data_IF_349667892248
#
_entry.id   IF_349667892248
#
_cell.length_a   1.000
_cell.length_b   1.000
_cell.length_c   1.000
_cell.angle_alpha   90.00
_cell.angle_beta   90.00
_cell.angle_gamma   90.00
#
_symmetry.space_group_name_H-M   'P 1'
#
loop_
_entity.id
_entity.type
_entity.pdbx_description
1 polymer ?
#
# COMPACT_ATOMS: atom_id res chain seq x y z
N UNK A 1 -2.05 5.34 1.13
CA UNK A 1 -0.73 4.50 0.44
C UNK A 1 0.11 4.93 0.47
N UNK A 2 1.27 4.29 0.86
CA UNK A 2 2.85 4.44 1.30
C UNK A 2 3.26 3.55 -0.16
N UNK A 3 4.83 4.13 -0.30
CA UNK A 3 5.52 3.71 -1.61
C UNK A 3 6.34 2.46 -0.22
N UNK A 4 6.25 1.20 -0.88
CA UNK A 4 6.40 -0.01 -0.14
C UNK A 4 7.89 -0.32 -1.38
N UNK A 5 9.32 0.10 -0.37
CA UNK A 5 10.77 -0.76 -1.22
C UNK A 5 11.15 -1.65 -1.04
N UNK A 6 11.19 -2.55 -1.95
CA UNK A 6 11.14 -3.84 -2.22
C UNK A 6 13.10 -3.79 -2.17
N UNK A 7 12.76 -4.76 -1.09
CA UNK A 7 14.73 -5.29 -0.51
C UNK A 7 14.31 -6.93 -0.16
N UNK A 8 15.36 -7.41 -1.56
CA UNK A 8 15.94 -8.60 -1.45
C UNK A 8 16.28 -9.05 -0.38
N UNK A 9 17.51 -8.47 0.44
CA UNK A 9 18.35 -8.47 1.31
C UNK A 9 17.53 -9.29 2.60
N UNK A 10 16.28 -9.01 2.72
CA UNK A 10 15.62 -9.47 3.63
C UNK A 10 15.18 -10.61 3.49
N UNK A 11 15.22 -11.52 2.31
CA UNK A 11 14.46 -12.89 2.07
C UNK A 11 15.53 -13.72 2.23
N UNK A 12 15.83 -14.42 2.97
CA UNK A 12 17.00 -16.21 2.77
C UNK A 12 17.21 -16.43 1.63
N UNK A 13 18.16 -16.53 1.54
CA UNK A 13 18.73 -16.99 0.14
C UNK A 13 17.79 -18.71 -0.17
N UNK A 14 18.12 -19.26 0.75
CA UNK A 14 17.32 -20.86 0.63
C UNK A 14 15.76 -20.40 0.14
N UNK A 15 15.12 -19.88 1.04
CA UNK A 15 13.75 -19.17 0.40
C UNK A 15 13.63 -18.89 -1.25
N UNK A 16 14.33 -18.09 -1.91
CA UNK A 16 14.67 -17.84 -3.05
C UNK A 16 15.36 -18.69 -4.12
N UNK A 17 15.89 -19.90 -3.49
CA UNK A 17 16.38 -21.05 -4.06
C UNK A 17 14.67 -22.04 -4.35
N UNK A 18 14.16 -22.21 -2.98
CA UNK A 18 13.29 -23.07 -3.42
C UNK A 18 12.14 -22.21 -4.25
N UNK A 19 11.80 -21.24 -4.10
CA UNK A 19 11.16 -20.63 -5.27
C UNK A 19 11.74 -20.43 -6.79
N UNK A 20 12.92 -20.17 -7.12
CA UNK A 20 13.96 -20.49 -8.26
C UNK A 20 13.65 -21.92 -9.21
N UNK A 21 13.82 -23.16 -8.10
CA UNK A 21 13.74 -24.52 -8.25
C UNK A 21 12.13 -24.82 -8.45
N UNK A 22 11.01 -24.31 -7.76
CA UNK A 22 10.10 -24.71 -8.36
C UNK A 22 10.11 -23.60 -9.33
N UNK A 23 9.70 -22.50 -9.73
CA UNK A 23 10.06 -22.11 -11.28
C UNK A 23 10.23 -22.74 -11.91
N UNK A 24 11.50 -23.45 -12.19
CA UNK A 24 12.29 -24.42 -13.46
C UNK A 24 11.31 -25.76 -13.63
N UNK A 25 10.82 -26.54 -12.37
CA UNK A 25 10.06 -27.19 -12.84
C UNK A 25 8.46 -27.08 -13.55
N UNK A 26 8.06 -25.66 -12.59
CA UNK A 26 6.79 -24.92 -14.13
C UNK A 26 7.02 -24.78 -14.80
N UNK A 27 8.31 -24.68 -15.42
CA UNK A 27 8.64 -24.04 -16.68
C UNK A 27 8.64 -25.51 -17.88
N UNK A 28 8.85 -26.06 -17.53
CA UNK A 28 8.82 -27.65 -18.22
C UNK A 28 7.78 -28.23 -18.03
N UNK A 29 6.71 -28.15 -17.31
CA UNK A 29 5.56 -28.72 -17.11
C UNK A 29 4.10 -28.23 -18.61
N UNK A 30 3.93 -29.25 -19.44
CA UNK A 30 3.13 -29.21 -20.13
C UNK A 30 1.99 -28.14 -19.88
N UNK A 31 1.12 -27.28 -20.61
CA UNK A 31 -0.11 -26.23 -19.80
C UNK A 31 -1.25 -27.10 -18.95
N UNK A 32 -1.96 -28.02 -19.18
CA UNK A 32 -3.02 -28.53 -18.53
C UNK A 32 -2.34 -28.58 -16.78
N UNK A 33 -1.01 -28.87 -17.15
CA UNK A 33 -0.51 -29.32 -15.42
C UNK A 33 -0.01 -28.47 -14.57
N UNK A 34 0.02 -27.24 -15.33
CA UNK A 34 0.98 -25.57 -15.05
C UNK A 34 -0.06 -25.41 -13.35
N UNK A 35 -1.54 -25.51 -13.61
CA UNK A 35 -2.39 -24.98 -12.50
C UNK A 35 -2.61 -26.09 -11.31
N UNK A 36 -2.39 -26.68 -11.22
CA UNK A 36 -2.55 -28.07 -10.10
C UNK A 36 -1.03 -28.22 -9.70
N UNK A 37 0.24 -27.61 -10.26
CA UNK A 37 1.37 -27.91 -9.95
C UNK A 37 1.37 -26.40 -8.97
N UNK A 38 0.90 -25.29 -9.57
CA UNK A 38 1.15 -23.87 -8.79
C UNK A 38 0.58 -23.74 -7.53
N UNK A 39 -1.15 -24.78 -7.70
CA UNK A 39 -1.42 -25.02 -6.28
C UNK A 39 -0.98 -25.60 -5.44
N UNK A 40 -0.60 -27.33 -5.38
CA UNK A 40 0.46 -27.77 -4.58
C UNK A 40 1.66 -26.72 -4.35
N UNK A 41 2.16 -25.81 -4.82
CA UNK A 41 2.87 -25.61 -4.15
C UNK A 41 3.14 -24.41 -3.55
N UNK A 42 1.66 -23.96 -3.26
CA UNK A 42 1.49 -23.01 -2.01
C UNK A 42 1.90 -22.37 -1.19
N UNK A 43 2.36 -23.10 -0.51
CA UNK A 43 3.83 -22.98 0.45
C UNK A 43 5.21 -22.42 0.67
N UNK A 44 5.43 -22.29 -1.22
CA UNK A 44 6.48 -21.36 -1.44
C UNK A 44 6.40 -19.73 -1.27
N UNK A 45 5.18 -19.13 -1.90
CA UNK A 45 4.83 -18.04 -1.61
C UNK A 45 4.61 -17.53 -0.48
N UNK A 46 3.88 -18.98 0.44
CA UNK A 46 3.68 -18.27 2.02
C UNK A 46 4.93 -18.61 2.70
N UNK A 47 5.94 -18.78 2.57
CA UNK A 47 7.29 -18.65 2.94
C UNK A 47 7.67 -17.15 3.22
N UNK A 48 7.55 -16.58 2.29
CA UNK A 48 8.01 -14.87 1.63
C UNK A 48 6.86 -13.79 2.68
N UNK A 49 5.96 -14.53 3.55
CA UNK A 49 5.19 -13.18 3.86
C UNK A 49 5.75 -12.32 5.19
N UNK A 50 6.61 -13.19 5.85
CA UNK A 50 7.44 -13.01 7.30
C UNK A 50 8.55 -12.07 6.61
N UNK A 51 8.74 -12.17 5.61
CA UNK A 51 10.06 -10.88 4.80
C UNK A 51 9.51 -9.95 4.06
N UNK A 52 8.16 -10.28 3.54
CA UNK A 52 7.89 -9.08 2.76
C UNK A 52 6.95 -7.82 3.95
N UNK A 53 6.28 -8.52 5.25
CA UNK A 53 5.79 -7.84 6.32
C UNK A 53 6.95 -6.64 6.96
N UNK A 54 7.88 -7.19 6.54
CA UNK A 54 9.75 -6.36 7.49
C UNK A 54 9.31 -5.13 6.33
N UNK A 55 9.19 -5.08 4.69
CA UNK A 55 9.25 -4.09 3.32
C UNK A 55 8.49 -2.70 4.16
N UNK A 56 7.40 -3.52 4.84
CA UNK A 56 6.08 -2.26 5.48
C UNK A 56 5.54 -2.35 6.56
N UNK A 57 6.90 -2.94 7.62
CA UNK A 57 6.77 -2.64 9.10
C UNK A 57 5.56 -3.35 9.58
N UNK A 58 5.28 -4.47 8.92
CA UNK A 58 3.92 -5.33 9.19
C UNK A 58 2.58 -5.00 8.65
N UNK A 59 2.57 -4.25 8.06
CA UNK A 59 1.38 -3.25 7.60
C UNK A 59 0.97 -3.89 6.09
N UNK A 60 -0.37 -4.18 5.78
CA UNK A 60 -0.76 -4.28 4.39
C UNK A 60 0.02 -3.52 3.62
N UNK A 61 0.37 -3.82 2.37
CA UNK A 61 1.32 -2.91 1.32
C UNK A 61 0.32 -2.14 1.29
N UNK A 62 -1.51 -2.22 0.74
CA UNK A 62 -2.22 -1.44 0.08
C UNK A 62 -2.88 -0.63 1.12
N UNK A 63 -3.51 -1.08 2.36
CA UNK A 63 -4.21 -0.40 3.21
C UNK A 63 -3.61 0.55 4.39
N UNK A 64 -2.30 -0.07 4.75
CA UNK A 64 -1.37 0.82 5.84
C UNK A 64 -2.13 0.18 7.20
N UNK A 65 -2.66 -0.60 6.53
CA UNK A 65 -3.46 -0.95 7.96
C UNK A 65 -2.36 -2.31 8.97
N UNK A 66 -2.37 -2.34 10.30
CA UNK A 66 -1.67 -3.33 10.68
C UNK A 66 -2.72 -4.06 11.34
N UNK A 67 -3.07 -5.43 10.77
CA UNK A 67 -3.99 -6.25 11.46
C UNK A 67 -2.88 -7.50 12.96
N UNK A 68 -3.09 -7.49 14.13
CA UNK A 68 -2.58 -7.35 15.06
C UNK A 68 -3.42 -9.13 14.86
N UNK A 69 -4.77 -8.84 14.39
CA UNK A 69 -4.80 -10.37 14.93
C UNK A 69 -6.04 -10.87 13.71
N UNK A 70 -5.62 -10.50 11.94
CA UNK A 70 -5.90 -10.95 10.87
C UNK A 70 -4.54 -11.73 10.57
N UNK A 71 -5.04 -12.66 9.76
CA UNK A 71 -3.57 -13.60 8.96
C UNK A 71 -3.22 -12.81 7.71
N UNK A 72 -2.16 -12.45 7.56
CA UNK A 72 -2.01 -11.38 6.55
C UNK A 72 -1.39 -12.42 4.97
N UNK A 73 -1.79 -11.92 4.38
CA UNK A 73 -1.54 -13.18 2.84
C UNK A 73 -0.76 -12.74 1.95
N UNK A 74 0.17 -13.16 1.49
CA UNK A 74 1.53 -13.14 0.48
C UNK A 74 -0.16 -13.04 -1.02
N UNK A 75 -0.51 -12.06 -1.17
CA UNK A 75 -0.63 -11.75 -2.68
C UNK A 75 -0.20 -11.64 -3.86
N UNK A 76 -0.45 -12.32 -5.34
CA UNK A 76 0.11 -12.01 -6.44
C UNK A 76 -0.44 -10.88 -6.94
N UNK A 77 0.19 -9.81 -6.79
CA UNK A 77 -0.30 -8.49 -7.66
C UNK A 77 -1.15 -8.99 -9.50
N UNK A 78 -0.02 -9.92 -10.06
CA UNK A 78 -0.24 -10.16 -11.49
C UNK A 78 -1.27 -12.12 -10.80
N UNK A 79 -2.62 -12.43 -11.11
CA UNK A 79 -2.90 -13.43 -10.46
C UNK A 79 -2.31 -14.27 -11.29
N UNK A 80 -1.74 -15.47 -10.53
CA UNK A 80 -1.04 -16.76 -10.92
C UNK A 80 -2.11 -17.85 -11.71
N UNK A 81 -3.37 -18.35 -11.78
CA UNK A 81 -3.96 -19.28 -11.86
C UNK A 81 -4.86 -18.76 -13.03
N UNK A 82 -5.22 -17.90 -12.44
CA UNK A 82 -6.72 -16.82 -13.57
C UNK A 82 -6.86 -15.62 -12.91
N UNK A 83 -6.57 -14.83 -14.22
CA UNK A 83 -7.07 -13.21 -13.85
C UNK A 83 -8.31 -12.74 -14.82
N UNK A 84 -9.51 -12.03 -14.06
CA UNK A 84 -10.64 -11.60 -14.07
C UNK A 84 -10.10 -10.60 -14.74
N UNK A 85 -10.62 -9.93 -15.64
CA UNK A 85 -10.06 -8.32 -16.68
C UNK A 85 -11.78 -7.86 -16.72
N UNK A 86 -13.11 -8.50 -17.32
CA UNK A 86 -14.20 -7.69 -16.74
C UNK A 86 -15.30 -8.89 -16.45
N UNK A 87 -16.30 -8.63 -16.26
CA UNK A 87 -17.17 -9.49 -15.90
C UNK A 87 -17.43 -10.73 -17.07
N UNK A 88 -17.44 -11.73 -16.60
CA UNK A 88 -16.92 -12.83 -17.56
C UNK A 88 -16.29 -12.96 -18.91
N UNK A 89 -15.05 -12.45 -18.61
CA UNK A 89 -13.59 -12.33 -19.45
C UNK A 89 -12.63 -12.42 -18.02
N UNK A 90 -12.19 -13.40 -18.17
CA UNK A 90 -11.45 -14.56 -17.75
C UNK A 90 -10.16 -15.07 -18.50
N UNK A 91 -8.86 -14.79 -18.02
CA UNK A 91 -7.78 -15.73 -18.73
C UNK A 91 -6.66 -16.39 -17.61
N UNK A 92 -5.99 -17.05 -18.26
CA UNK A 92 -5.33 -18.03 -17.53
C UNK A 92 -4.32 -17.21 -16.42
N UNK A 93 -3.75 -15.70 -16.53
CA UNK A 93 -3.67 -14.74 -15.79
C UNK A 93 -1.74 -15.15 -15.90
N UNK A 94 -1.15 -15.32 -15.13
CA UNK A 94 0.16 -15.06 -15.14
C UNK A 94 1.03 -16.15 -14.19
N UNK A 95 0.69 -17.42 -14.86
CA UNK A 95 1.45 -19.01 -14.07
C UNK A 95 2.65 -18.55 -14.29
N UNK A 96 3.48 -17.96 -14.94
CA UNK A 96 5.21 -17.92 -15.17
C UNK A 96 6.06 -16.72 -13.72
N UNK A 97 4.18 -15.95 -13.13
CA UNK A 97 5.26 -15.47 -12.03
C UNK A 97 4.54 -16.18 -10.47
N UNK A 98 4.26 -17.14 -10.62
CA UNK A 98 3.58 -17.51 -9.61
C UNK A 98 4.57 -18.03 -8.24
N UNK A 99 5.80 -18.10 -8.78
CA UNK A 99 6.96 -18.21 -7.61
C UNK A 99 8.03 -16.56 -7.74
N UNK A 100 7.70 -15.93 -8.43
CA UNK A 100 8.17 -14.23 -8.53
C UNK A 100 8.08 -13.54 -7.47
N UNK A 101 8.78 -13.33 -6.70
CA UNK A 101 8.71 -12.59 -5.31
C UNK A 101 8.37 -11.11 -5.84
N UNK A 102 9.11 -10.79 -6.76
CA UNK A 102 8.72 -9.36 -7.21
C UNK A 102 7.01 -9.11 -7.97
N UNK A 103 6.62 -10.37 -7.71
CA UNK A 103 4.78 -10.33 -8.16
C UNK A 103 3.93 -10.51 -6.68
N UNK A 104 4.84 -10.77 -5.53
CA UNK A 104 4.29 -10.39 -4.02
C UNK A 104 3.76 -9.35 -3.61
N UNK A 105 2.71 -9.63 -2.69
CA UNK A 105 2.29 -8.13 -2.10
C UNK A 105 2.12 -9.05 -0.71
N UNK A 106 2.49 -8.46 0.25
CA UNK A 106 2.18 -8.39 1.72
C UNK A 106 0.73 -7.80 2.19
N UNK A 107 -0.50 -8.79 1.83
CA UNK A 107 -1.78 -8.29 2.01
C UNK A 107 -2.24 -8.46 3.17
N UNK A 108 -3.69 -7.74 3.70
CA UNK A 108 -4.45 -8.17 4.87
C UNK A 108 -5.77 -9.10 3.31
N UNK A 109 -6.23 -10.27 4.49
CA UNK A 109 -7.39 -11.22 3.98
C UNK A 109 -8.51 -10.21 3.04
N UNK A 110 -8.49 -9.04 3.86
CA UNK A 110 -9.90 -8.42 3.40
C UNK A 110 -9.44 -7.83 2.34
N UNK A 111 -8.32 -7.37 1.63
CA UNK A 111 -7.83 -6.45 0.18
C UNK A 111 -7.51 -7.82 -0.05
N UNK A 112 -7.18 -9.10 -0.38
CA UNK A 112 -6.13 -9.94 -1.31
C UNK A 112 -7.59 -11.26 -1.52
N UNK A 113 -8.51 -11.09 -0.79
CA UNK A 113 -9.64 -12.39 -0.98
C UNK A 113 -11.53 -11.53 -1.36
N UNK A 114 -11.74 -11.60 -2.04
CA UNK A 114 -13.10 -11.92 -2.04
C UNK A 114 -14.30 -11.84 -0.72
N UNK A 115 -14.51 -11.12 -0.34
CA UNK A 115 -15.46 -11.14 1.09
C UNK A 115 -16.76 -9.40 0.75
N UNK A 116 -17.61 -9.83 1.19
CA UNK A 116 -19.25 -9.09 1.36
C UNK A 116 -18.54 -8.16 2.35
N UNK A 117 -18.81 -6.68 1.43
CA UNK A 117 -18.88 -5.80 2.67
C UNK A 117 -20.46 -5.80 3.85
N UNK A 118 -19.91 -5.77 4.91
CA UNK A 118 -21.33 -6.01 5.93
C UNK A 118 -22.60 -4.69 5.74
N UNK A 119 -21.77 -3.54 5.29
CA UNK A 119 -22.90 -2.21 5.50
C UNK A 119 -23.40 -1.81 4.01
N UNK A 120 -22.75 -2.46 2.96
CA UNK A 120 -23.45 -2.06 1.70
C UNK A 120 -23.57 -4.02 0.85
N UNK A 121 -23.46 -4.92 1.16
CA UNK A 121 -23.41 -5.94 0.87
C UNK A 121 -22.73 -6.21 -0.73
N UNK A 122 -21.44 -5.40 -0.94
CA UNK A 122 -21.11 -5.30 -2.03
C UNK A 122 -19.74 -6.66 -1.76
N UNK A 123 -19.81 -6.75 -3.04
CA UNK A 123 -17.99 -7.75 -2.56
C UNK A 123 -17.34 -7.06 -3.08
N UNK A 124 -16.13 -7.02 -1.94
CA UNK A 124 -14.71 -6.50 -1.89
C UNK A 124 -13.88 -7.15 -2.09
N UNK A 125 -12.76 -6.69 -2.31
CA UNK A 125 -11.55 -7.35 -1.89
C UNK A 125 -11.13 -7.90 -4.02
N UNK A 126 -9.63 -8.30 -4.12
CA UNK A 126 -8.63 -8.62 -5.34
C UNK A 126 -9.29 -9.94 -5.49
N UNK A 127 -9.29 -10.49 -4.98
CA UNK A 127 -9.39 -12.49 -5.56
C UNK A 127 -8.25 -12.41 -6.94
N UNK A 128 -9.06 -12.51 -7.79
CA UNK A 128 -8.70 -12.66 -9.21
C UNK A 128 -8.38 -11.48 -10.54
N UNK A 129 -9.16 -10.59 -9.64
CA UNK A 129 -9.27 -9.38 -10.22
C UNK A 129 -8.17 -8.91 -11.00
N UNK A 130 -8.08 -8.58 -12.04
CA UNK A 130 -6.39 -7.63 -12.38
C UNK A 130 -6.93 -7.41 -14.09
N UNK A 131 -8.15 -6.27 -14.17
CA UNK A 131 -7.97 -5.52 -15.21
C UNK A 131 -6.80 -4.86 -16.03
N UNK A 132 -6.70 -4.67 -17.17
CA UNK A 132 -6.02 -3.97 -17.85
C UNK A 132 -6.73 -2.43 -18.38
N UNK A 133 -5.85 -1.63 -18.39
CA UNK A 133 -6.28 -0.41 -19.45
C UNK A 133 -6.32 -1.15 -21.24
N UNK A 134 -6.79 -0.33 -21.73
CA UNK A 134 -7.33 -0.87 -23.35
C UNK A 134 -6.23 -0.63 -24.19
N UNK A 135 -5.28 -0.13 -23.47
CA UNK A 135 -3.85 0.22 -24.22
C UNK A 135 -2.54 -0.88 -23.84
N UNK A 136 -1.94 -0.83 -24.78
CA UNK A 136 -0.87 -2.48 -24.86
C UNK A 136 -1.32 -3.29 -25.33
N UNK A 137 -0.18 -4.44 -25.15
CA UNK A 137 -0.14 -5.76 -25.59
C UNK A 137 -0.16 -6.34 -23.98
N UNK A 138 -1.44 -7.49 -24.06
CA UNK A 138 -1.50 -8.50 -22.94
C UNK A 138 -0.41 -9.52 -22.80
N UNK A 139 0.29 -9.70 -22.33
CA UNK A 139 1.46 -10.34 -21.62
C UNK A 139 0.82 -12.13 -21.63
N UNK A 140 1.24 -12.84 -22.54
CA UNK A 140 0.87 -14.44 -22.29
C UNK A 140 1.99 -14.91 -21.79
N UNK A 141 1.83 -16.42 -21.69
CA UNK A 141 2.83 -17.25 -21.36
C UNK A 141 4.31 -17.26 -22.38
N UNK A 142 3.79 -17.48 -23.34
CA UNK A 142 4.95 -17.54 -24.42
C UNK A 142 5.16 -16.09 -24.93
N UNK A 143 4.83 -15.15 -24.91
CA UNK A 143 5.05 -13.56 -24.76
C UNK A 143 4.70 -12.88 -23.53
N UNK A 144 5.73 -12.76 -22.76
CA UNK A 144 5.73 -11.89 -21.41
C UNK A 144 5.99 -11.00 -21.49
N UNK A 145 5.79 -9.96 -22.31
CA UNK A 145 5.80 -8.47 -22.62
C UNK A 145 4.83 -7.39 -21.45
N UNK A 146 5.30 -7.86 -19.84
CA UNK A 146 4.41 -7.72 -18.88
C UNK A 146 4.59 -5.62 -19.20
N UNK A 147 5.85 -4.96 -19.32
CA UNK A 147 6.36 -3.99 -19.74
C UNK A 147 5.22 -3.11 -20.47
N UNK A 148 4.21 -4.02 -21.57
CA UNK A 148 3.57 -3.40 -22.16
C UNK A 148 1.99 -3.07 -22.08
N UNK A 149 2.21 -3.98 -20.84
CA UNK A 149 0.45 -3.91 -20.41
C UNK A 149 0.45 -2.35 -19.43
N UNK A 150 -0.71 -2.45 -19.14
CA UNK A 150 -1.49 -0.71 -18.31
C UNK A 150 -2.03 -1.07 -17.44
N UNK A 151 -1.82 -2.09 -15.96
CA UNK A 151 -2.78 -2.29 -15.24
C UNK A 151 -3.67 -1.32 -14.64
N UNK A 152 -4.91 -1.55 -14.17
CA UNK A 152 -5.60 -0.78 -13.34
C UNK A 152 -5.83 -0.63 -12.41
N UNK A 153 -5.00 -1.44 -11.57
CA UNK A 153 -4.59 -1.71 -10.08
C UNK A 153 -3.35 -0.72 -9.67
N UNK A 154 -3.26 0.16 -9.00
CA UNK A 154 -2.28 0.53 -8.44
C UNK A 154 -1.26 -0.07 -7.29
N UNK A 155 0.19 0.10 -7.80
CA UNK A 155 1.01 -1.25 -7.49
C UNK A 155 1.63 -0.24 -6.15
N UNK A 156 1.91 -0.65 -4.91
CA UNK A 156 2.46 0.16 -3.96
C UNK A 156 3.69 0.42 -3.92
N UNK A 157 4.60 -0.79 -4.57
CA UNK A 157 5.88 -0.12 -5.11
C UNK A 157 6.14 0.17 -6.15
N UNK A 158 5.56 0.96 -6.96
CA UNK A 158 5.45 1.80 -8.27
C UNK A 158 5.38 2.98 -7.73
N UNK A 159 6.42 3.91 -7.46
CA UNK A 159 6.58 5.36 -7.19
C UNK A 159 5.34 6.30 -7.75
N UNK A 160 4.86 6.26 -9.30
CA UNK A 160 3.64 6.98 -10.35
C UNK A 160 2.84 6.49 -10.11
N UNK A 161 2.33 5.06 -9.22
CA UNK A 161 1.21 4.49 -8.98
C UNK A 161 1.25 5.11 -7.51
N UNK A 162 1.86 5.18 -6.59
CA UNK A 162 1.35 5.52 -5.37
C UNK A 162 1.16 7.24 -5.22
N UNK A 163 1.49 8.10 -6.42
CA UNK A 163 2.03 9.42 -6.16
C UNK A 163 0.08 9.76 -6.77
N UNK A 164 -0.67 8.90 -7.73
CA UNK A 164 -2.15 9.14 -7.95
C UNK A 164 -3.09 8.99 -6.90
N UNK A 165 -2.52 8.33 -5.68
CA UNK A 165 -3.74 8.54 -4.60
C UNK A 165 -3.58 8.77 -3.42
N UNK A 166 -4.63 9.81 -2.89
CA UNK A 166 -4.64 10.32 -1.20
C UNK A 166 -5.58 9.96 -0.52
N UNK A 167 -5.22 10.50 0.78
CA UNK A 167 -6.42 10.62 1.88
C UNK A 167 -6.83 11.78 1.54
N UNK A 168 -8.44 11.70 1.29
CA UNK A 168 -9.02 13.18 1.33
C UNK A 168 -9.44 13.30 2.81
N UNK A 169 -9.66 14.77 2.96
CA UNK A 169 -10.19 15.34 4.17
C UNK A 169 -11.17 14.46 4.68
N UNK A 170 -12.14 13.81 4.13
CA UNK A 170 -12.76 12.58 4.59
C UNK A 170 -12.76 11.77 5.30
N UNK A 171 -11.45 11.40 5.15
CA UNK A 171 -10.67 9.99 5.24
C UNK A 171 -10.66 8.70 3.98
N UNK A 172 -11.47 8.85 3.34
CA UNK A 172 -11.16 8.18 2.42
C UNK A 172 -10.20 8.31 1.13
N UNK A 173 -10.07 7.78 0.42
CA UNK A 173 -9.06 7.52 -0.75
C UNK A 173 -9.44 8.00 -1.80
N UNK A 174 -8.76 8.77 -2.58
CA UNK A 174 -9.10 9.43 -3.57
C UNK A 174 -8.04 9.89 -4.94
N UNK A 175 -8.22 10.51 -6.12
CA UNK A 175 -7.12 10.85 -7.11
C UNK A 175 -6.72 12.27 -6.34
N UNK A 176 -5.05 12.13 -6.24
CA UNK A 176 -4.56 13.21 -5.98
C UNK A 176 -4.45 14.26 -7.04
N UNK A 177 -4.24 15.13 -6.71
CA UNK A 177 -3.92 16.59 -7.81
C UNK A 177 -3.28 16.78 -9.06
N UNK A 178 -2.02 15.02 -8.74
CA UNK A 178 -1.43 14.55 -10.12
C UNK A 178 -2.08 13.23 -10.77
N UNK A 179 -2.93 13.08 -10.20
CA UNK A 179 -3.91 12.19 -11.19
C UNK A 179 -4.87 12.60 -12.05
N UNK A 180 -4.31 12.58 -13.42
CA UNK A 180 -4.65 13.50 -14.48
C UNK A 180 -5.17 12.33 -15.20
N UNK A 181 -6.55 12.91 -16.05
CA UNK A 181 -7.29 12.14 -16.66
C UNK A 181 -7.89 11.01 -16.80
N UNK A 182 -8.72 10.62 -17.45
CA UNK A 182 -9.66 9.46 -17.33
C UNK A 182 -9.12 8.40 -16.93
N UNK A 183 -7.88 7.55 -17.90
CA UNK A 183 -7.11 6.67 -17.40
C UNK A 183 -6.61 6.50 -15.95
N UNK A 184 -5.83 7.16 -15.52
CA UNK A 184 -5.07 7.65 -13.87
C UNK A 184 -6.57 7.66 -13.25
N UNK A 185 -7.50 8.28 -13.38
CA UNK A 185 -9.08 8.21 -12.35
C UNK A 185 -10.15 7.07 -12.20
N UNK A 186 -9.75 6.29 -13.73
CA UNK A 186 -10.04 4.98 -13.65
C UNK A 186 -9.15 3.94 -13.00
N UNK A 187 -7.89 4.01 -12.76
CA UNK A 187 -7.03 3.54 -11.82
C UNK A 187 -6.99 3.72 -10.21
N UNK A 188 -7.58 4.81 -10.47
CA UNK A 188 -7.90 5.20 -8.85
C UNK A 188 -9.03 4.46 -7.98
N UNK A 189 -9.81 4.58 -8.98
CA UNK A 189 -11.21 4.53 -8.61
C UNK A 189 -11.53 2.37 -8.19
N UNK A 190 -11.02 2.05 -9.51
CA UNK A 190 -11.00 0.67 -9.52
C UNK A 190 -10.15 0.00 -8.22
N UNK A 191 -9.12 0.73 -8.25
CA UNK A 191 -7.99 0.21 -7.32
C UNK A 191 -8.88 0.04 -5.80
N UNK A 192 -9.40 1.55 -5.50
CA UNK A 192 -9.71 1.51 -4.15
C UNK A 192 -11.26 0.63 -3.73
N UNK A 193 -11.89 0.27 -5.20
CA UNK A 193 -13.11 -0.46 -5.02
C UNK A 193 -12.38 -1.99 -4.83
N UNK A 194 -11.77 -2.81 -5.98
CA UNK A 194 -10.99 -4.06 -5.79
C UNK A 194 -10.25 -4.24 -4.53
N UNK A 195 -9.41 -3.50 -3.51
CA UNK A 195 -9.28 -3.71 -2.76
C UNK A 195 -9.58 -3.12 -1.76
N UNK A 196 -10.65 -2.82 -1.51
CA UNK A 196 -11.76 -2.27 -0.32
C UNK A 196 -11.26 -1.63 0.35
N UNK A 197 -10.67 -0.70 0.17
CA UNK A 197 -9.67 0.22 0.75
C UNK A 197 -10.07 1.60 1.38
N UNK A 198 -11.88 1.51 1.28
CA UNK A 198 -12.57 2.53 1.44
C UNK A 198 -13.99 2.21 2.64
N UNK A 199 -13.18 0.21 2.93
CA UNK A 199 -13.91 -0.11 3.68
C UNK A 199 -14.01 0.61 5.43
N UNK A 200 -15.37 0.97 6.26
CA UNK A 200 -15.67 1.78 7.13
C UNK A 200 -14.48 1.25 8.20
N UNK A 201 -14.31 0.34 8.59
CA UNK A 201 -12.83 0.38 9.65
C UNK A 201 -11.59 1.02 9.17
N UNK A 202 -11.69 1.25 7.95
CA UNK A 202 -10.16 1.77 7.61
C UNK A 202 -10.70 3.03 7.25
N UNK A 203 -11.49 3.19 6.70
CA UNK A 203 -11.81 4.89 6.93
C UNK A 203 -12.21 5.65 8.25
N UNK A 204 -12.70 5.03 9.41
CA UNK A 204 -12.50 5.07 10.51
C UNK A 204 -10.79 5.20 11.10
N UNK A 205 -10.39 4.29 10.89
CA UNK A 205 -8.53 4.45 11.79
C UNK A 205 -7.72 5.29 10.84
N UNK A 206 -8.38 5.76 9.86
CA UNK A 206 -7.35 6.76 8.93
C UNK A 206 -8.04 8.10 9.76
N UNK A 207 -9.70 8.68 9.84
CA UNK A 207 -10.13 9.63 10.48
C UNK A 207 -9.69 9.77 11.95
N UNK A 208 -9.46 8.79 12.86
CA UNK A 208 -8.65 8.59 14.05
C UNK A 208 -7.22 9.11 14.40
N UNK A 209 -5.73 8.88 13.39
CA UNK A 209 -5.31 8.99 13.40
C UNK A 209 -4.67 10.81 12.95
N UNK A 210 -5.77 11.17 11.95
CA UNK A 210 -6.19 12.67 11.34
C UNK A 210 -6.67 13.76 12.69
N UNK A 211 -7.43 13.15 13.48
CA UNK A 211 -7.77 13.91 14.24
C UNK A 211 -6.92 13.74 15.59
N UNK A 212 -6.19 12.84 15.67
CA UNK A 212 -4.87 12.96 16.39
C UNK A 212 -4.15 13.86 16.02
N UNK A 213 -3.15 14.11 14.63
CA UNK A 213 -2.70 14.94 14.51
C UNK A 213 -2.73 16.64 14.03
N UNK A 214 -4.64 16.46 14.19
CA UNK A 214 -4.67 17.62 14.10
C UNK A 214 -4.99 18.28 15.40
N UNK A 215 -4.82 17.73 16.73
CA UNK A 215 -5.04 18.42 17.76
C UNK A 215 -3.64 18.37 18.28
N UNK A 216 -2.57 17.86 18.00
CA UNK A 216 -1.47 18.12 18.07
C UNK A 216 -0.78 19.57 17.30
N UNK A 217 -1.25 19.80 16.47
CA UNK A 217 -1.03 20.87 15.66
C UNK A 217 -1.78 22.51 16.42
N UNK A 218 -3.26 22.25 16.69
CA UNK A 218 -4.00 22.99 17.20
C UNK A 218 -3.28 22.93 18.44
N UNK A 219 -2.98 22.13 19.63
CA UNK A 219 -1.46 22.07 20.70
C UNK A 219 -0.14 23.27 20.43
N UNK A 220 0.50 22.79 19.17
CA UNK A 220 1.45 23.53 18.92
C UNK A 220 1.40 24.87 18.65
N UNK A 221 -0.18 25.54 18.29
CA UNK A 221 -0.22 26.99 17.23
C UNK A 221 -0.41 27.29 19.27
N UNK A 222 -1.47 27.04 20.11
CA UNK A 222 -2.01 27.35 21.35
C UNK A 222 -0.17 27.87 22.37
N UNK A 223 0.49 27.08 22.32
CA UNK A 223 1.79 27.20 22.57
C UNK A 223 2.47 27.89 21.83
N UNK A 224 2.91 28.12 20.48
CA UNK A 224 3.71 29.55 20.17
C UNK A 224 2.57 30.32 19.76
N UNK A 225 1.13 31.03 19.90
CA UNK A 225 0.77 32.22 20.40
C UNK A 225 0.77 32.46 21.47
N UNK A 226 0.48 31.62 22.64
CA UNK A 226 0.91 32.21 24.30
C UNK A 226 2.09 32.73 24.48
N UNK A 227 3.51 32.00 23.55
CA UNK A 227 4.62 32.91 23.41
C UNK A 227 4.46 34.62 22.35
N UNK A 228 4.23 34.16 21.74
CA UNK A 228 4.37 35.66 20.86
C UNK A 228 3.66 36.72 21.64
N UNK A 229 2.41 36.32 22.67
CA UNK A 229 1.29 37.36 23.86
C UNK A 229 2.48 38.02 24.59
N UNK A 230 3.91 37.39 24.56
CA UNK A 230 4.64 38.12 26.00
C UNK A 230 5.77 39.22 24.78
N UNK A 231 5.67 39.25 23.99
CA UNK A 231 6.12 40.37 22.51
C UNK A 231 7.49 39.58 23.05
N UNK A 232 8.31 41.27 23.09
CA UNK A 232 9.87 41.21 23.64
C UNK A 232 10.31 39.91 24.91
N UNK A 233 9.29 39.94 25.60
CA UNK A 233 10.09 38.34 26.76
C UNK A 233 9.64 37.27 26.10
N UNK A 234 9.08 37.35 25.25
CA UNK A 234 9.07 35.49 24.65
C UNK A 234 10.79 34.78 24.45
N UNK A 235 11.89 35.86 24.56
CA UNK A 235 13.21 34.98 24.15
C UNK A 235 13.55 34.49 25.51
N UNK A 236 12.62 34.58 26.76
CA UNK A 236 13.57 34.38 27.94
C UNK A 236 12.81 33.13 28.51
N UNK A 237 11.81 32.81 27.37
CA UNK A 237 10.82 31.42 27.61
C UNK A 237 10.78 30.59 26.51
N UNK A 238 11.43 30.86 25.34
CA UNK A 238 11.72 30.36 24.64
C UNK A 238 12.24 28.75 24.40
N UNK A 239 13.69 28.92 24.87
CA UNK A 239 14.01 27.88 25.18
C UNK A 239 13.62 26.90 25.79
N UNK A 240 12.73 27.41 26.58
CA UNK A 240 11.95 26.31 27.46
C UNK A 240 10.71 25.53 26.89
N UNK A 241 10.14 26.17 26.53
CA UNK A 241 8.58 25.90 25.66
C UNK A 241 8.75 24.56 24.80
N UNK A 242 7.86 23.62 24.88
CA UNK A 242 8.24 22.22 24.27
C UNK A 242 7.64 22.34 22.74
N UNK A 243 8.11 23.11 22.14
CA UNK A 243 8.00 23.50 20.69
C UNK A 243 8.65 22.47 20.06
N UNK A 244 9.77 22.24 19.97
CA UNK A 244 10.90 20.88 19.24
C UNK A 244 10.19 20.01 19.77
N UNK A 245 9.92 19.03 20.69
CA UNK A 245 9.13 18.55 21.44
C UNK A 245 7.73 17.91 20.63
N UNK A 246 7.36 18.56 20.81
CA UNK A 246 5.65 18.91 20.06
C UNK A 246 5.93 18.61 18.50
N UNK A 247 6.79 19.17 17.75
CA UNK A 247 6.74 19.04 16.31
C UNK A 247 7.91 17.30 15.89
N UNK A 248 8.45 17.53 16.89
CA UNK A 248 8.99 16.10 16.93
C UNK A 248 8.18 14.85 16.94
N UNK A 249 7.39 15.02 17.99
CA UNK A 249 6.41 14.32 18.00
C UNK A 249 5.32 14.10 16.40
N UNK A 250 4.74 14.73 16.29
CA UNK A 250 4.24 15.51 14.83
C UNK A 250 5.05 14.42 13.73
N UNK A 251 6.16 14.74 13.89
CA UNK A 251 7.00 14.23 12.46
C UNK A 251 6.83 12.65 12.82
N UNK A 252 7.02 12.05 13.97
CA UNK A 252 6.97 10.76 14.22
C UNK A 252 5.65 10.15 13.77
N UNK A 253 4.69 10.69 13.49
CA UNK A 253 3.47 10.36 13.01
C UNK A 253 3.46 10.13 11.47
N UNK A 254 4.30 11.07 10.89
CA UNK A 254 4.26 10.96 9.48
C UNK A 254 5.03 10.03 8.66
N UNK A 255 6.21 9.25 10.22
CA UNK A 255 6.92 7.80 9.68
C UNK A 255 6.35 7.13 8.53
N UNK A 256 7.29 6.25 7.57
CA UNK A 256 6.61 5.22 6.76
C UNK A 256 6.03 3.70 8.07
N UNK A 257 6.71 3.71 8.74
CA UNK A 257 6.42 2.64 10.03
C UNK A 257 5.20 2.37 10.75
N UNK A 258 4.15 3.92 10.86
CA UNK A 258 3.08 4.50 11.68
C UNK A 258 2.02 3.89 10.51
N UNK A 259 0.97 3.26 11.27
CA UNK A 259 -0.32 2.82 10.46
C UNK A 259 -0.82 3.99 9.88
N UNK A 260 -1.34 4.01 8.48
CA UNK A 260 -2.09 4.93 8.63
C UNK A 260 -1.02 6.57 7.99
N UNK A 261 -0.24 6.51 7.74
CA UNK A 261 1.22 7.36 8.18
C UNK A 261 0.65 8.56 6.66
N UNK A 262 0.24 7.69 5.68
CA UNK A 262 -0.50 8.47 4.24
C UNK A 262 -1.68 9.67 4.96
N UNK A 263 -2.55 9.11 6.06
CA UNK A 263 -3.78 10.04 6.52
C UNK A 263 -3.16 11.01 6.82
N UNK A 264 -2.42 11.11 7.69
CA UNK A 264 -1.62 11.40 8.88
C UNK A 264 -0.77 12.67 7.73
N UNK A 265 -0.17 12.56 6.91
CA UNK A 265 0.43 13.47 5.98
C UNK A 265 -0.40 14.20 5.05
N UNK A 266 -1.68 13.42 4.66
CA UNK A 266 -2.56 14.25 4.08
C UNK A 266 -2.88 15.16 4.90
N UNK A 267 -3.43 15.07 6.02
CA UNK A 267 -4.42 15.90 7.25
C UNK A 267 -3.01 16.88 7.46
N UNK A 268 -2.11 16.59 7.53
CA UNK A 268 -1.02 17.95 7.60
C UNK A 268 -0.82 19.13 6.76
N UNK A 269 -1.08 18.14 5.54
CA UNK A 269 -0.93 18.90 4.32
C UNK A 269 -2.03 19.91 3.87
N UNK A 270 -3.82 19.34 4.54
CA UNK A 270 -4.83 20.38 4.17
C UNK A 270 -4.47 21.55 5.53
N UNK A 271 -3.81 21.14 6.53
CA UNK A 271 -3.76 22.20 7.19
C UNK A 271 -2.56 23.27 7.32
N UNK A 272 -1.67 23.44 6.49
CA UNK A 272 -0.93 23.84 5.94
C UNK A 272 0.48 23.82 6.60
N UNK A 273 0.45 22.23 7.46
CA UNK A 273 1.99 21.88 7.86
C UNK A 273 2.47 21.14 7.39
N UNK A 274 2.58 20.60 5.71
CA UNK A 274 3.18 19.68 4.97
C UNK A 274 4.81 19.51 5.52
N UNK A 275 5.72 20.88 6.30
CA UNK A 275 7.03 20.38 6.42
C UNK A 275 6.78 19.93 7.08
N UNK A 276 5.82 19.09 8.45
CA UNK A 276 6.19 18.04 9.27
C UNK A 276 6.46 16.75 8.54
N UNK A 277 5.90 16.76 7.21
CA UNK A 277 6.28 15.55 6.79
C UNK A 277 7.38 15.18 6.28
N UNK A 278 8.22 14.39 6.89
CA UNK A 278 9.76 13.70 7.28
C UNK A 278 9.88 13.38 5.71
N UNK A 279 11.28 14.12 4.82
CA UNK A 279 11.55 13.77 3.52
C UNK A 279 12.28 12.52 3.32
N UNK A 280 12.62 11.89 2.27
CA UNK A 280 13.33 10.44 2.36
C UNK A 280 14.55 10.77 2.90
N UNK A 281 15.45 12.01 2.90
CA UNK A 281 16.79 11.99 3.47
C UNK A 281 16.38 12.09 4.97
N UNK A 282 15.90 12.37 6.05
CA UNK A 282 15.28 12.43 6.87
C UNK A 282 15.16 10.96 7.75
N UNK A 283 14.19 9.88 6.74
CA UNK A 283 13.66 8.62 7.26
C UNK A 283 15.18 7.63 6.67
N UNK A 284 15.84 8.09 8.04
CA UNK A 284 17.22 7.04 8.39
C UNK A 284 18.35 7.62 9.24
N UNK A 285 17.88 9.05 9.44
CA UNK A 285 18.82 9.64 10.45
C UNK A 285 18.73 9.47 12.35
N UNK A 286 17.58 8.71 12.18
CA UNK A 286 16.96 8.24 13.63
C UNK A 286 16.60 6.48 13.71
N UNK A 287 17.04 5.81 13.22
CA UNK A 287 17.40 4.21 13.26
C UNK A 287 17.83 3.80 13.98
#
# INVERSE_FOLDING_TARGET
MILVRRNSALIPEKILKVAERAQIVLEALPEDQRKDYIEKKGYVWRSFGRHLAKMSYGKCWYSESKDAHSFQDVDHFRPKKNAKRADGDDDDGYPWLAFSWDNFRFSSQRANRLSTNEDSEETVGKGSWFPLLPIGKKATWEDRCISDERPVLLDPTVHSDVRLIEVKASGQLGPSRFCLGKQHRERVTESIKLLGLDLPGLVEARQVVMRAVQGMVEDLERVAAAADSLGDLSHLIAETLPIDEKANQIQQLTRPMQPFASAVRAQLREMGYGEFCLRDEEIGLNT
#
